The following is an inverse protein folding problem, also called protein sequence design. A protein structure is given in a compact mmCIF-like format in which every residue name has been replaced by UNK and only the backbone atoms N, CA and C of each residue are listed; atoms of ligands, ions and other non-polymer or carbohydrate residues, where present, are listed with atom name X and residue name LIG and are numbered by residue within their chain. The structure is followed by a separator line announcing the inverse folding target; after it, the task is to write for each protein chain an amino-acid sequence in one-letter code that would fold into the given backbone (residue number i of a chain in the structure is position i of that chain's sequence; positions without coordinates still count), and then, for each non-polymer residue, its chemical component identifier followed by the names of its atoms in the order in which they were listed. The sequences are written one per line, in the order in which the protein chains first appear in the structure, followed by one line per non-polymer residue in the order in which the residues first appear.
data_IF_549169007350
#
_entry.id   IF_549169007350
#
_cell.length_a   1.000
_cell.length_b   1.000
_cell.length_c   1.000
_cell.angle_alpha   90.00
_cell.angle_beta   90.00
_cell.angle_gamma   90.00
#
_symmetry.space_group_name_H-M   'P 1'
#
loop_
_entity.id
_entity.type
_entity.pdbx_description
1 polymer ?
#
# COMPACT_ATOMS: atom_id res chain seq x y z
N UNK A 1 -1.38 -10.83 -18.11
CA UNK A 1 -1.62 -10.40 -17.18
C UNK A 1 -2.79 -9.90 -16.55
N UNK A 2 -3.49 -10.25 -15.45
CA UNK A 2 -4.86 -9.95 -14.77
C UNK A 2 -4.86 -8.34 -14.02
N UNK A 3 -5.28 -7.81 -14.55
CA UNK A 3 -5.38 -5.78 -14.62
C UNK A 3 -6.27 -5.95 -13.26
N UNK A 4 -5.82 -5.59 -11.87
CA UNK A 4 -6.87 -5.58 -10.95
C UNK A 4 -7.46 -3.74 -10.32
N UNK A 5 -8.47 -3.80 -10.47
CA UNK A 5 -9.26 -2.75 -10.19
C UNK A 5 -8.79 -2.30 -8.66
N UNK A 6 -8.12 -1.42 -8.41
CA UNK A 6 -7.86 -1.56 -6.82
C UNK A 6 -8.52 0.68 -6.70
N UNK A 7 -9.57 0.38 -6.03
CA UNK A 7 -9.50 2.18 -6.10
C UNK A 7 -8.99 2.67 -4.60
N UNK A 8 -8.32 3.90 -4.44
CA UNK A 8 -7.63 4.55 -3.95
C UNK A 8 -8.84 5.66 -3.09
N UNK A 9 -9.04 6.41 -2.61
CA UNK A 9 -9.58 7.62 -2.04
C UNK A 9 -8.95 8.70 -1.52
N UNK A 10 -7.64 8.14 -1.11
CA UNK A 10 -6.48 8.71 -0.26
C UNK A 10 -5.75 10.10 -1.84
N UNK A 11 -6.50 11.12 -1.58
CA UNK A 11 -5.71 12.28 -2.86
C UNK A 11 -4.19 12.30 -2.83
N UNK A 12 -3.72 12.33 -1.41
CA UNK A 12 -2.41 12.18 -1.12
C UNK A 12 -1.22 11.48 -1.39
N UNK A 13 -2.05 10.22 -1.65
CA UNK A 13 -0.83 8.97 -1.92
C UNK A 13 -0.43 9.16 -3.25
N UNK A 14 1.00 8.79 -3.28
CA UNK A 14 1.99 9.06 -4.65
C UNK A 14 0.70 8.24 -5.84
N UNK A 15 0.36 6.84 -5.20
CA UNK A 15 -0.23 5.88 -6.40
C UNK A 15 -2.06 6.59 -6.37
N UNK A 16 -2.44 7.45 -6.06
CA UNK A 16 -3.33 8.14 -6.60
C UNK A 16 -3.57 8.59 -8.02
N UNK A 17 -4.90 8.13 -8.27
CA UNK A 17 -4.67 8.92 -9.79
C UNK A 17 -6.54 8.93 -10.07
N UNK A 18 -6.94 9.51 -11.33
CA UNK A 18 -7.61 10.29 -11.16
C UNK A 18 -9.11 9.34 -10.86
N UNK A 19 -10.26 9.56 -10.63
CA UNK A 19 -11.56 8.70 -10.23
C UNK A 19 -11.14 7.43 -9.26
N UNK A 20 -10.35 8.35 -8.20
CA UNK A 20 -10.14 7.53 -6.88
C UNK A 20 -9.60 5.89 -7.35
N UNK A 21 -8.94 5.92 -8.55
CA UNK A 21 -7.88 4.71 -8.81
C UNK A 21 -6.67 5.06 -7.84
N UNK A 22 -6.22 3.30 -8.01
CA UNK A 22 -4.76 3.24 -7.68
C UNK A 22 -4.17 2.86 -8.85
N UNK A 23 -2.85 3.28 -9.36
CA UNK A 23 -2.19 3.19 -10.16
C UNK A 23 -0.68 2.39 -9.69
N UNK A 24 -1.11 1.84 -8.30
CA UNK A 24 0.80 1.39 -7.80
C UNK A 24 0.25 -0.49 -8.72
N UNK A 25 1.71 -0.98 -8.99
CA UNK A 25 1.38 -1.93 -9.42
C UNK A 25 1.30 -3.36 -8.97
N UNK A 26 1.81 -3.17 -7.73
CA UNK A 26 0.81 -3.86 -6.33
C UNK A 26 1.10 -3.27 -5.38
N UNK A 27 0.21 -3.69 -3.96
CA UNK A 27 -0.53 -3.13 -3.11
C UNK A 27 -0.51 -4.00 -1.75
N UNK A 28 -0.28 -4.04 -0.76
CA UNK A 28 -0.19 -4.30 0.48
C UNK A 28 -1.66 -3.74 1.55
N UNK A 29 -2.41 -4.33 1.59
CA UNK A 29 -3.60 -4.17 3.03
C UNK A 29 -3.18 -5.27 3.99
N UNK A 30 -2.73 -4.66 5.45
CA UNK A 30 -2.54 -5.43 6.19
C UNK A 30 -3.15 -4.96 7.94
N UNK A 31 -3.21 -5.42 8.91
CA UNK A 31 -3.05 -4.96 9.85
C UNK A 31 -2.24 -3.34 10.49
N UNK A 32 -2.77 -2.38 11.38
CA UNK A 32 -2.30 -1.28 11.36
C UNK A 32 -0.51 -1.88 12.16
N UNK A 33 -0.86 -2.81 12.85
CA UNK A 33 0.14 -2.80 13.79
C UNK A 33 1.67 -3.16 13.14
N UNK A 34 1.26 -3.85 11.75
CA UNK A 34 2.61 -3.95 10.96
C UNK A 34 2.91 -2.44 10.22
N UNK A 35 1.87 -1.69 9.77
CA UNK A 35 1.96 -0.64 9.29
C UNK A 35 2.92 0.29 10.23
N UNK A 36 2.56 0.29 11.15
CA UNK A 36 3.22 0.91 12.08
C UNK A 36 4.74 0.52 12.53
N UNK A 37 5.01 -0.70 12.79
CA UNK A 37 6.33 -0.89 13.33
C UNK A 37 6.97 -1.46 12.22
N UNK A 38 6.56 -1.46 11.24
CA UNK A 38 7.37 -2.26 10.03
C UNK A 38 8.28 -1.15 9.18
N UNK A 39 9.25 -1.11 8.51
CA UNK A 39 10.06 0.19 7.62
C UNK A 39 8.96 0.53 6.44
N UNK A 40 9.60 1.20 6.07
CA UNK A 40 8.68 1.27 4.62
C UNK A 40 9.21 -0.02 3.17
N UNK A 41 10.28 -0.22 3.00
CA UNK A 41 10.71 -0.98 2.85
C UNK A 41 10.22 -2.35 2.73
N UNK A 42 9.24 -2.13 3.47
CA UNK A 42 8.21 -3.60 4.32
C UNK A 42 7.28 -3.43 3.16
N UNK A 43 6.81 -4.03 2.31
CA UNK A 43 5.89 -3.47 1.46
C UNK A 43 5.09 -5.06 0.68
N UNK A 44 4.75 -4.44 -0.60
CA UNK A 44 3.93 -6.01 -1.22
C UNK A 44 4.93 -6.98 -2.15
N UNK A 45 5.43 -6.10 -2.28
CA UNK A 45 7.00 -7.23 -3.02
C UNK A 45 7.68 -8.29 -2.04
N UNK A 46 7.44 -8.13 -0.54
CA UNK A 46 7.43 -8.60 0.59
C UNK A 46 6.25 -9.66 1.02
N UNK A 47 5.25 -9.44 0.57
CA UNK A 47 3.97 -9.73 1.22
C UNK A 47 4.32 -11.46 1.24
N UNK A 48 4.74 -12.25 0.30
CA UNK A 48 4.60 -13.20 0.69
C UNK A 48 5.47 -14.38 1.11
N UNK A 49 6.02 -13.61 2.14
CA UNK A 49 7.09 -14.14 3.21
C UNK A 49 6.12 -12.90 5.07
N UNK A 50 5.02 -12.93 4.46
CA UNK A 50 4.25 -12.10 5.71
C UNK A 50 3.83 -13.52 6.56
N UNK A 51 3.59 -14.00 7.32
CA UNK A 51 2.43 -14.57 8.30
C UNK A 51 0.87 -13.77 8.06
N UNK A 52 0.10 -14.28 8.18
CA UNK A 52 -1.40 -13.63 8.08
C UNK A 52 -1.67 -12.51 9.17
N UNK A 53 -2.11 -11.47 8.97
CA UNK A 53 -2.31 -10.36 10.32
C UNK A 53 -4.08 -10.49 10.28
N UNK A 54 -4.37 -11.34 11.25
CA UNK A 54 -5.85 -11.40 11.31
C UNK A 54 -6.71 -9.60 11.97
N UNK A 55 -7.58 -9.20 12.12
CA UNK A 55 -8.13 -8.05 12.61
C UNK A 55 -9.34 -8.44 12.49
N UNK A 56 -10.93 -7.51 13.37
CA UNK A 56 -11.63 -7.54 13.97
C UNK A 56 -12.78 -6.80 12.94
N UNK A 57 -12.06 -5.70 12.76
CA UNK A 57 -12.64 -4.45 12.17
C UNK A 57 -11.43 -4.14 10.70
N UNK A 58 -12.69 -3.22 9.85
CA UNK A 58 -11.70 -2.76 9.04
C UNK A 58 -10.94 -1.06 9.56
N UNK A 59 -11.32 -0.85 10.59
CA UNK A 59 -10.50 0.43 11.15
C UNK A 59 -9.23 -0.02 11.70
N UNK A 60 -8.86 -1.25 12.18
CA UNK A 60 -7.54 -1.99 12.56
C UNK A 60 -6.78 -2.29 10.92
N UNK A 61 -7.18 -2.40 10.01
CA UNK A 61 -6.70 -2.14 8.51
C UNK A 61 -5.83 -0.87 8.03
N UNK A 62 -4.90 -1.14 7.77
CA UNK A 62 -4.21 0.32 7.23
C UNK A 62 -3.62 -0.49 5.12
N UNK A 63 -3.50 0.62 4.59
CA UNK A 63 -2.54 0.12 2.59
C UNK A 63 -1.22 0.58 3.51
N UNK A 64 0.17 -0.37 3.32
CA UNK A 64 1.15 -0.09 3.94
C UNK A 64 2.20 0.64 2.41
N UNK A 65 1.50 0.04 0.99
CA UNK A 65 1.95 1.03 0.12
C UNK A 65 1.57 2.41 -0.28
N UNK A 66 0.84 2.98 1.24
CA UNK A 66 0.60 4.22 1.05
C UNK A 66 1.97 5.43 1.18
N UNK A 67 2.68 5.88 0.26
CA UNK A 67 3.56 7.06 0.23
C UNK A 67 2.83 8.14 0.24
N UNK A 68 3.17 9.18 0.60
CA UNK A 68 2.78 10.76 0.70
C UNK A 68 3.33 11.47 -0.62
N UNK A 69 2.54 12.16 -1.56
CA UNK A 69 3.22 12.82 -2.91
C UNK A 69 4.18 13.35 -2.32
N UNK A 70 5.24 13.37 -3.55
CA UNK A 70 6.29 14.18 -2.71
C UNK A 70 7.23 14.02 -1.90
N UNK A 71 7.10 12.97 -1.07
CA UNK A 71 8.08 12.18 -0.24
C UNK A 71 9.52 11.87 -0.77
N UNK A 72 10.40 12.14 0.35
CA UNK A 72 11.73 11.27 -0.53
C UNK A 72 11.55 9.47 -0.69
N UNK A 73 10.52 9.28 0.16
CA UNK A 73 10.14 7.76 0.29
C UNK A 73 9.48 7.25 -0.75
N UNK A 74 9.28 7.62 -1.93
CA UNK A 74 8.57 7.02 -2.98
C UNK A 74 9.17 6.01 -3.75
N UNK A 75 10.58 5.42 -3.36
CA UNK A 75 11.15 4.38 -4.17
C UNK A 75 11.45 3.72 -2.80
N UNK A 76 11.32 3.33 -1.78
CA UNK A 76 11.73 3.06 -0.88
C UNK A 76 11.12 1.68 -0.59
N UNK A 77 9.79 1.21 -1.06
CA UNK A 77 8.69 -0.08 -1.14
C UNK A 77 8.73 -0.81 -2.15
N UNK A 78 9.81 -0.11 -3.31
CA UNK A 78 9.77 -1.24 -4.63
C UNK A 78 8.81 -0.94 -5.25
N UNK A 79 7.87 -0.26 -5.21
CA UNK A 79 6.06 -0.43 -5.47
C UNK A 79 6.05 0.77 -6.68
N UNK A 80 5.93 0.63 -7.58
CA UNK A 80 6.01 1.81 -9.01
C UNK A 80 4.69 1.87 -9.72
N UNK A 81 4.61 3.05 -10.39
CA UNK A 81 3.34 3.45 -11.36
C UNK A 81 2.93 2.77 -12.54
N UNK A 82 1.47 2.60 -12.51
CA UNK A 82 1.52 2.13 -13.88
C UNK A 82 0.52 2.58 -14.70
#
# INVERSE_FOLDING_TARGET
MQQQHIHCSVSNCHYWSQGNKCSANEILVTNDRVGDKLPDHFDASQARNMSPTPVSSCMETCCKSFVEKGSRNVNVDGITRI
#
